data_IF_779625103349
#
_entry.id   IF_779625103349
#
_cell.length_a   1.000
_cell.length_b   1.000
_cell.length_c   1.000
_cell.angle_alpha   90.00
_cell.angle_beta   90.00
_cell.angle_gamma   90.00
#
_symmetry.space_group_name_H-M   'P 1'
#
loop_
_entity.id
_entity.type
_entity.pdbx_description
1 polymer ?
#
# COMPACT_ATOMS: atom_id res chain seq x y z
N UNK A 1 3.24 26.44 4.48
CA UNK A 1 4.48 26.05 4.86
C UNK A 1 4.98 25.69 6.33
N UNK A 2 5.71 26.28 7.25
CA UNK A 2 5.84 25.84 8.64
C UNK A 2 4.35 24.93 9.45
N UNK A 3 3.46 25.32 9.82
CA UNK A 3 2.40 24.46 9.94
C UNK A 3 2.19 22.90 9.01
N UNK A 4 2.50 23.03 7.73
CA UNK A 4 2.30 21.97 7.11
C UNK A 4 3.82 21.16 7.18
N UNK A 5 5.00 21.65 7.36
CA UNK A 5 5.94 20.42 7.77
C UNK A 5 5.83 19.89 9.03
N UNK A 6 5.40 20.98 10.76
CA UNK A 6 5.31 20.66 11.93
C UNK A 6 3.86 19.48 11.36
N UNK A 7 3.30 19.52 10.85
CA UNK A 7 1.85 18.18 10.68
C UNK A 7 2.69 17.30 10.34
N UNK A 8 3.27 17.66 8.90
CA UNK A 8 3.90 16.19 8.51
C UNK A 8 5.01 15.32 9.45
N UNK A 9 6.03 15.77 9.97
CA UNK A 9 6.85 15.69 11.26
C UNK A 9 5.34 15.06 12.26
N UNK A 10 5.35 15.13 12.53
CA UNK A 10 3.82 14.69 14.00
C UNK A 10 3.35 13.58 13.01
N UNK A 11 2.58 13.91 11.85
CA UNK A 11 2.11 12.78 11.20
C UNK A 11 2.87 11.10 11.24
N UNK A 12 4.09 11.89 10.86
CA UNK A 12 4.96 11.05 10.18
C UNK A 12 5.55 9.87 11.06
N UNK A 13 6.03 10.50 12.42
CA UNK A 13 6.12 10.00 14.01
C UNK A 13 4.41 9.18 14.35
N UNK A 14 3.58 9.69 14.98
CA UNK A 14 2.60 8.75 14.94
C UNK A 14 2.43 7.56 14.06
N UNK A 15 2.46 7.68 12.36
CA UNK A 15 2.48 6.18 11.79
C UNK A 15 3.18 5.43 11.86
N UNK A 16 4.73 6.05 12.17
CA UNK A 16 5.78 4.97 12.34
C UNK A 16 5.84 4.61 13.65
N UNK A 17 5.66 5.14 14.62
CA UNK A 17 4.99 4.49 16.22
C UNK A 17 4.06 3.30 15.66
N UNK A 18 2.91 3.11 15.25
CA UNK A 18 1.90 1.94 14.83
C UNK A 18 1.84 1.38 13.28
N UNK A 19 3.10 1.49 13.07
CA UNK A 19 3.49 0.70 11.45
C UNK A 19 2.50 -0.31 11.24
N UNK A 20 2.31 -1.69 12.30
CA UNK A 20 1.68 -2.60 12.17
C UNK A 20 0.24 -2.39 11.83
N UNK A 21 -0.17 -1.62 12.56
CA UNK A 21 -1.69 -1.09 12.65
C UNK A 21 -2.09 -0.26 11.77
N UNK A 22 -1.52 0.71 10.97
CA UNK A 22 -2.12 1.69 10.18
C UNK A 22 -2.38 1.18 8.98
N UNK A 23 -4.02 1.89 8.64
CA UNK A 23 -4.35 1.57 7.46
C UNK A 23 -4.34 1.94 6.29
N UNK A 24 -4.61 2.02 5.26
CA UNK A 24 -4.04 2.05 3.77
C UNK A 24 -4.94 3.77 3.65
N UNK A 25 -5.95 3.95 4.25
CA UNK A 25 -6.28 5.26 4.36
C UNK A 25 -5.54 6.40 4.48
N UNK A 26 -4.80 5.85 6.24
CA UNK A 26 -3.46 6.54 6.48
C UNK A 26 -2.38 6.33 5.64
N UNK A 27 -1.81 5.65 5.03
CA UNK A 27 -0.47 5.43 4.70
C UNK A 27 -0.88 6.79 3.22
N UNK A 28 -2.41 6.82 2.57
CA UNK A 28 -2.53 7.76 1.74
C UNK A 28 -2.25 9.11 1.91
N UNK A 29 -3.38 9.12 3.14
CA UNK A 29 -3.18 10.89 3.66
C UNK A 29 -1.75 10.89 3.60
N UNK A 30 -0.66 10.69 4.72
CA UNK A 30 0.76 10.70 4.50
C UNK A 30 1.27 11.35 3.44
N UNK A 31 1.12 10.24 2.31
CA UNK A 31 1.43 10.18 0.93
C UNK A 31 1.00 12.13 0.45
N UNK A 32 -0.61 12.44 0.62
CA UNK A 32 -1.05 13.44 0.39
C UNK A 32 -0.02 14.62 0.75
N UNK A 33 -0.06 14.32 2.26
CA UNK A 33 0.26 15.62 3.09
C UNK A 33 1.49 15.72 2.81
N UNK A 34 2.35 14.90 2.15
CA UNK A 34 3.90 15.26 2.30
C UNK A 34 4.31 15.82 0.86
N UNK A 35 3.61 15.11 -0.29
CA UNK A 35 3.40 16.44 -1.77
C UNK A 35 2.89 17.55 -1.71
N UNK A 36 1.84 17.97 -0.82
CA UNK A 36 1.43 19.04 -0.73
C UNK A 36 2.26 20.15 0.31
N UNK A 37 2.96 19.50 1.31
CA UNK A 37 4.04 20.07 2.12
C UNK A 37 5.14 20.45 1.07
N UNK A 38 6.00 19.25 0.24
CA UNK A 38 7.02 19.87 -1.00
C UNK A 38 6.67 20.40 -2.11
N UNK A 39 4.91 20.87 -2.37
CA UNK A 39 4.74 21.91 -3.31
C UNK A 39 4.92 23.29 -2.14
N UNK A 40 4.49 23.49 -1.44
CA UNK A 40 4.56 24.58 -0.95
C UNK A 40 6.05 25.01 -0.36
N UNK A 41 7.08 24.38 0.25
CA UNK A 41 8.31 24.18 -0.14
C UNK A 41 8.93 24.72 -0.91
N UNK A 42 8.69 24.36 -2.30
CA UNK A 42 8.83 24.84 -3.44
C UNK A 42 8.76 25.99 -4.21
N UNK A 43 7.58 26.29 -3.53
CA UNK A 43 6.99 27.93 -3.52
C UNK A 43 7.77 28.70 -2.89
N UNK A 44 7.91 28.47 -1.76
CA UNK A 44 8.60 29.26 -0.87
C UNK A 44 9.92 29.47 -0.96
N UNK A 45 10.80 30.69 -0.17
CA UNK A 45 12.53 31.30 -0.52
C UNK A 45 12.91 29.91 0.28
N UNK A 46 12.84 28.59 0.24
CA UNK A 46 13.11 28.01 0.82
C UNK A 46 12.85 27.58 2.44
N UNK A 47 13.19 26.27 3.66
CA UNK A 47 12.91 26.34 4.81
C UNK A 47 13.73 26.76 5.62
N UNK A 48 13.61 27.21 6.87
CA UNK A 48 14.09 27.71 7.78
C UNK A 48 15.32 26.73 8.63
N UNK A 49 16.17 26.76 9.40
CA UNK A 49 16.91 26.11 9.91
C UNK A 49 16.12 24.73 10.80
N UNK A 50 15.25 25.69 11.56
CA UNK A 50 14.27 24.35 12.08
C UNK A 50 13.13 23.99 11.46
N UNK A 51 12.95 24.11 10.55
CA UNK A 51 11.99 23.31 9.46
C UNK A 51 12.75 22.48 8.54
N UNK A 52 14.21 22.64 8.26
CA UNK A 52 15.07 21.74 7.76
C UNK A 52 15.69 20.65 9.12
N UNK A 53 15.49 21.10 10.02
CA UNK A 53 15.78 20.08 11.37
C UNK A 53 14.32 18.84 11.62
N UNK A 54 13.07 19.62 11.29
CA UNK A 54 12.38 18.43 10.87
C UNK A 54 12.06 17.67 9.77
N UNK A 55 12.55 18.15 8.76
CA UNK A 55 12.60 17.49 7.53
C UNK A 55 13.79 16.25 7.67
N UNK A 56 14.97 16.78 7.85
CA UNK A 56 15.85 15.96 8.52
C UNK A 56 15.27 14.53 9.23
N UNK A 57 14.74 14.68 10.48
CA UNK A 57 13.81 13.94 11.41
C UNK A 57 12.84 12.84 10.35
N UNK A 58 11.88 13.37 9.56
CA UNK A 58 10.83 12.78 8.72
C UNK A 58 11.64 11.48 7.97
N UNK A 59 12.90 12.37 6.92
CA UNK A 59 14.03 11.15 6.47
C UNK A 59 14.50 10.33 7.41
N UNK A 60 14.81 10.35 8.54
CA UNK A 60 15.13 9.10 9.24
C UNK A 60 14.27 8.13 9.20
N UNK A 61 12.58 8.20 9.09
CA UNK A 61 11.72 7.18 8.92
C UNK A 61 11.58 6.57 7.38
N UNK A 62 12.04 7.20 6.65
CA UNK A 62 12.15 6.65 5.42
C UNK A 62 12.20 5.51 5.06
N UNK A 63 13.44 5.05 6.02
CA UNK A 63 13.82 3.36 5.39
C UNK A 63 12.90 2.40 6.30
N UNK A 64 12.13 2.80 6.95
CA UNK A 64 11.42 1.68 8.12
C UNK A 64 9.95 1.76 6.88
N UNK A 65 9.73 3.09 6.93
CA UNK A 65 8.52 3.45 5.84
C UNK A 65 8.04 2.71 4.73
N UNK A 66 9.39 2.44 4.21
CA UNK A 66 10.01 1.69 2.66
C UNK A 66 9.81 0.25 2.81
N UNK A 67 10.26 0.35 4.06
CA UNK A 67 10.66 -1.49 4.39
C UNK A 67 9.15 -1.92 4.52
N UNK A 68 8.18 -1.48 5.16
CA UNK A 68 6.63 -1.81 5.80
C UNK A 68 5.80 -2.09 4.27
N UNK A 69 5.88 -0.88 3.74
CA UNK A 69 5.21 -0.68 2.35
C UNK A 69 5.51 -1.99 1.37
N UNK A 70 7.13 -2.04 1.13
CA UNK A 70 7.41 -3.48 0.73
C UNK A 70 7.07 -4.75 1.17
N UNK A 71 6.93 -5.28 2.97
CA UNK A 71 6.22 -5.78 2.91
C UNK A 71 4.81 -6.17 2.61
N UNK A 72 3.90 -5.46 2.90
CA UNK A 72 2.61 -5.24 3.01
C UNK A 72 2.11 -5.83 1.06
N UNK A 73 2.97 -5.03 0.39
CA UNK A 73 3.02 -5.70 -1.01
C UNK A 73 3.26 -6.83 -1.53
N UNK A 74 4.60 -7.41 -0.78
CA UNK A 74 4.48 -8.81 -0.75
C UNK A 74 3.33 -9.38 -0.27
N UNK A 75 2.72 -9.45 1.33
CA UNK A 75 1.92 -10.11 1.09
C UNK A 75 0.35 -10.42 0.48
N UNK A 76 0.24 -8.59 0.02
CA UNK A 76 -0.74 -8.87 -1.28
C UNK A 76 -0.56 -9.60 -2.20
N UNK A 77 0.88 -9.41 -3.04
CA UNK A 77 0.95 -10.45 -3.89
C UNK A 77 0.74 -12.09 -3.72
N UNK A 78 1.28 -12.41 -2.83
CA UNK A 78 1.34 -13.71 -1.92
C UNK A 78 -0.32 -14.26 -2.19
N UNK A 79 -1.15 -13.29 -1.55
CA UNK A 79 -2.79 -13.56 -1.63
C UNK A 79 -3.34 -13.87 -2.63
N UNK A 80 -2.90 -12.80 -3.56
CA UNK A 80 -3.45 -12.87 -4.79
C UNK A 80 -2.80 -14.39 -6.03
N UNK A 81 -1.87 -14.41 -5.44
CA UNK A 81 -1.42 -15.99 -6.23
C UNK A 81 -2.03 -17.08 -5.41
N UNK A 82 -2.72 -17.01 -4.35
CA UNK A 82 -3.33 -18.00 -3.13
C UNK A 82 -4.83 -18.14 -4.01
N UNK A 83 -5.49 -16.55 -4.64
CA UNK A 83 -6.75 -17.06 -5.00
C UNK A 83 -6.49 -17.16 -6.70
N UNK A 84 -5.75 -17.12 -7.15
CA UNK A 84 -5.47 -17.86 -8.30
C UNK A 84 -5.47 -19.39 -8.48
N UNK A 85 -4.25 -19.87 -7.73
CA UNK A 85 -3.86 -21.20 -7.94
C UNK A 85 -5.45 -22.51 -6.94
N UNK A 86 -6.12 -21.55 -6.09
CA UNK A 86 -7.68 -22.31 -5.50
C UNK A 86 -8.74 -21.94 -6.79
N UNK A 87 -8.79 -20.65 -7.51
CA UNK A 87 -9.68 -20.82 -8.76
C UNK A 87 -9.37 -21.72 -9.75
N UNK A 88 -8.31 -22.08 -9.77
CA UNK A 88 -7.24 -23.23 -10.94
C UNK A 88 -7.89 -24.00 -10.87
N UNK A 89 -7.77 -24.95 -9.17
CA UNK A 89 -7.96 -25.86 -8.91
C UNK A 89 -9.31 -25.96 -8.18
N UNK A 90 -10.41 -25.42 -8.32
CA UNK A 90 -12.10 -25.52 -8.33
C UNK A 90 -12.24 -25.71 -9.68
N UNK A 91 -11.60 -25.09 -10.86
CA UNK A 91 -11.93 -25.26 -12.45
C UNK A 91 -11.53 -26.54 -12.75
N UNK A 92 -10.90 -27.28 -12.23
CA UNK A 92 -10.31 -28.42 -12.71
C UNK A 92 -11.25 -29.86 -11.95
N UNK A 93 -11.58 -29.47 -10.68
CA UNK A 93 -12.60 -30.15 -10.24
C UNK A 93 -13.71 -29.98 -10.34
N UNK A 94 -14.64 -28.87 -11.13
CA UNK A 94 -15.18 -28.49 -11.61
C UNK A 94 -15.96 -29.55 -13.02
N UNK A 95 -14.67 -29.29 -14.01
CA UNK A 95 -14.61 -30.48 -15.15
C UNK A 95 -14.35 -31.63 -14.81
N UNK A 96 -13.80 -32.14 -13.86
CA UNK A 96 -13.56 -33.53 -13.69
C UNK A 96 -15.51 -33.76 -12.78
N UNK A 97 -15.89 -33.53 -12.40
CA UNK A 97 -17.15 -33.39 -11.92
C UNK A 97 -18.35 -32.81 -12.53
N UNK A 98 -18.30 -33.20 -14.41
CA UNK A 98 -19.43 -33.08 -15.10
C UNK A 98 -20.05 -34.48 -15.17
N UNK A 99 -20.99 -34.96 -15.02
CA UNK A 99 -22.21 -35.52 -15.21
C UNK A 99 -22.87 -35.72 -15.88
N UNK A 100 -22.66 -35.79 -17.25
CA UNK A 100 -24.09 -35.22 -18.15
C UNK A 100 -22.84 -35.47 -19.97
N UNK A 101 -21.76 -36.12 -20.14
CA UNK A 101 -21.86 -36.09 -21.67
C UNK A 101 -22.58 -37.46 -21.21
N UNK A 102 -23.50 -37.54 -21.95
CA UNK A 102 -24.61 -39.07 -22.76
C UNK A 102 -24.69 -38.72 -23.95
N UNK A 103 -24.15 -39.21 -24.73
CA UNK A 103 -24.04 -39.89 -26.34
C UNK A 103 -25.81 -39.54 -26.58
N UNK A 104 -26.23 -39.07 -27.62
CA UNK A 104 -27.56 -39.42 -28.69
C UNK A 104 -27.23 -39.73 -29.37
N UNK A 105 -27.47 -41.66 -29.40
CA UNK A 105 -27.72 -42.50 -30.36
C UNK A 105 -28.12 -41.85 -31.70
N UNK A 106 -27.93 -41.23 -33.00
CA UNK A 106 -28.97 -41.10 -34.08
C UNK A 106 -28.84 -42.16 -34.95
N UNK A 107 -29.96 -42.85 -34.37
CA UNK A 107 -31.01 -43.51 -35.37
C UNK A 107 -32.06 -42.97 -36.19
N UNK A 108 -31.56 -43.25 -37.36
CA UNK A 108 -32.62 -43.03 -38.66
C UNK A 108 -34.11 -42.56 -38.47
#
# INVERSE_FOLDING_TARGET
MTESIILLHEKTMDLVNRLETVEYMEWTALVELRDQTLLEVKQSSGPSEDEKQLLRQIGEFDSVIVARMLALKGEASRGLQNIAQSRQQRKMYQYAYTPGSFFFDKRK
#
